data_IF_659499227986
#
_entry.id   IF_659499227986
#
_cell.length_a   1.000
_cell.length_b   1.000
_cell.length_c   1.000
_cell.angle_alpha   90.00
_cell.angle_beta   90.00
_cell.angle_gamma   90.00
#
_symmetry.space_group_name_H-M   'P 1'
#
loop_
_entity.id
_entity.type
_entity.pdbx_description
1 polymer ?
#
# COMPACT_ATOMS: atom_id res chain seq x y z
N UNK A 1 25.22 14.17 37.83
CA UNK A 1 24.70 15.62 36.29
C UNK A 1 24.63 14.82 35.18
N UNK A 2 23.15 15.54 34.62
CA UNK A 2 22.69 14.55 33.51
C UNK A 2 23.11 14.30 31.90
N UNK A 3 22.85 13.71 31.63
CA UNK A 3 23.19 13.47 30.13
C UNK A 3 21.64 12.99 29.84
N UNK A 4 21.03 14.08 29.58
CA UNK A 4 19.66 14.22 28.45
C UNK A 4 20.86 14.32 26.93
N UNK A 5 20.45 12.95 26.33
CA UNK A 5 20.22 12.65 25.02
C UNK A 5 19.54 13.24 23.87
N UNK A 6 19.70 14.18 23.17
CA UNK A 6 18.71 15.09 22.38
C UNK A 6 17.87 14.51 21.81
N UNK A 7 16.74 14.64 21.74
CA UNK A 7 15.13 14.40 21.55
C UNK A 7 15.40 14.37 19.99
N UNK A 8 15.64 13.66 19.37
CA UNK A 8 15.17 13.50 17.99
C UNK A 8 13.68 14.40 17.75
N UNK A 9 13.29 14.71 17.11
CA UNK A 9 12.01 15.59 16.95
C UNK A 9 11.37 15.16 15.78
N UNK A 10 11.08 14.08 16.27
CA UNK A 10 10.32 13.16 14.82
C UNK A 10 10.07 11.54 15.46
N UNK A 11 9.43 11.02 15.95
CA UNK A 11 9.39 9.38 16.65
C UNK A 11 9.21 8.68 15.81
N UNK A 12 10.20 8.59 14.50
CA UNK A 12 10.10 7.15 14.43
C UNK A 12 11.45 6.61 14.75
N UNK A 13 11.41 5.87 15.54
CA UNK A 13 12.90 4.68 15.55
C UNK A 13 12.51 3.84 14.79
N UNK A 14 13.33 4.21 13.74
CA UNK A 14 14.23 3.47 12.19
C UNK A 14 15.10 1.96 13.60
N UNK A 15 14.57 0.89 13.22
CA UNK A 15 15.18 -0.32 13.82
C UNK A 15 16.20 -0.15 12.61
N UNK A 16 17.34 -0.52 13.12
CA UNK A 16 18.89 -0.84 12.13
C UNK A 16 18.51 -1.73 11.36
N UNK A 17 18.26 -1.68 9.93
CA UNK A 17 18.48 -2.74 8.73
C UNK A 17 19.01 -4.18 9.66
N UNK A 18 18.67 -5.16 9.71
CA UNK A 18 18.98 -6.50 9.81
C UNK A 18 19.99 -6.43 8.71
N UNK A 19 21.36 -7.16 8.65
CA UNK A 19 22.34 -7.46 7.56
C UNK A 19 21.46 -8.65 6.68
N UNK A 20 21.86 -8.47 5.44
CA UNK A 20 21.88 -9.07 4.33
C UNK A 20 21.97 -10.94 5.07
N UNK A 21 20.83 -12.14 5.13
CA UNK A 21 20.87 -13.02 4.61
C UNK A 21 21.21 -13.85 3.65
N UNK A 22 22.37 -14.02 3.16
CA UNK A 22 22.07 -14.50 1.50
C UNK A 22 21.82 -15.70 1.73
N UNK A 23 20.52 -16.63 1.78
CA UNK A 23 20.16 -18.02 1.57
C UNK A 23 20.25 -18.78 -0.10
N UNK A 24 21.57 -19.15 -0.27
CA UNK A 24 21.63 -19.81 -1.32
C UNK A 24 21.22 -21.38 -1.24
N UNK A 25 20.92 -22.04 -1.80
CA UNK A 25 20.69 -23.24 -2.35
C UNK A 25 21.78 -23.72 -3.24
N UNK A 26 22.15 -25.06 -2.96
CA UNK A 26 23.29 -25.69 -3.36
C UNK A 26 22.96 -26.41 -5.09
N UNK A 27 21.87 -25.82 -5.38
CA UNK A 27 21.63 -25.78 -6.77
C UNK A 27 21.77 -24.26 -7.63
N UNK A 28 22.29 -23.51 -6.60
CA UNK A 28 22.96 -21.73 -6.77
C UNK A 28 21.62 -21.18 -6.88
N UNK A 29 20.50 -21.60 -6.93
CA UNK A 29 19.14 -20.73 -6.49
C UNK A 29 19.02 -19.74 -5.28
N UNK A 30 18.11 -18.25 -4.93
CA UNK A 30 18.29 -18.32 -3.87
C UNK A 30 16.65 -18.90 -3.39
N UNK A 31 16.52 -19.07 -2.44
CA UNK A 31 15.04 -19.25 -1.38
C UNK A 31 14.84 -17.65 -0.96
N UNK A 32 13.69 -17.49 -1.33
CA UNK A 32 13.12 -16.40 -1.33
C UNK A 32 11.53 -16.49 -0.59
N UNK A 33 11.23 -15.98 0.29
CA UNK A 33 9.76 -16.20 0.74
C UNK A 33 9.23 -14.63 0.37
N UNK A 34 7.80 -15.19 -0.57
CA UNK A 34 7.14 -13.58 -1.25
C UNK A 34 5.59 -13.84 -0.24
N UNK A 35 5.25 -12.88 0.02
CA UNK A 35 3.73 -13.00 0.43
C UNK A 35 3.10 -11.78 -0.26
N UNK A 36 1.51 -12.30 -0.52
CA UNK A 36 0.83 -11.79 -1.76
C UNK A 36 -0.53 -11.62 -1.18
N UNK A 37 -0.93 -10.60 -1.04
CA UNK A 37 -2.06 -10.43 -0.40
C UNK A 37 -2.97 -9.56 -1.42
N UNK A 38 -4.28 -9.02 -1.56
CA UNK A 38 -4.93 -8.17 -1.87
C UNK A 38 -6.58 -7.99 -1.26
N UNK A 39 -7.12 -7.32 -1.85
CA UNK A 39 -8.51 -6.49 -1.52
C UNK A 39 -8.94 -6.47 -0.10
N UNK A 40 -7.66 -6.23 0.78
CA UNK A 40 -7.85 -5.89 2.28
C UNK A 40 -8.67 -5.12 2.98
N UNK A 41 -9.61 -4.52 2.15
CA UNK A 41 -10.32 -3.12 2.10
C UNK A 41 -10.37 -2.85 3.62
N UNK A 42 -9.25 -1.73 4.18
CA UNK A 42 -9.08 -1.53 5.47
C UNK A 42 -9.08 -2.65 6.12
N UNK A 43 -9.11 -4.07 6.10
CA UNK A 43 -9.18 -4.66 7.15
C UNK A 43 -7.61 -4.87 8.16
N UNK A 44 -7.73 -5.43 9.57
CA UNK A 44 -6.30 -5.34 10.34
C UNK A 44 -6.48 -6.83 10.56
N UNK A 45 -5.19 -6.99 11.24
CA UNK A 45 -5.18 -8.29 11.79
C UNK A 45 -5.74 -8.69 13.28
N UNK A 46 -6.38 -9.98 13.48
CA UNK A 46 -7.05 -9.98 14.45
C UNK A 46 -5.86 -10.90 15.25
N UNK A 47 -6.07 -10.90 17.06
CA UNK A 47 -5.26 -11.88 17.61
C UNK A 47 -5.95 -13.00 18.05
N UNK A 48 -7.63 -13.21 18.05
CA UNK A 48 -8.59 -14.81 18.02
C UNK A 48 -8.62 -15.50 17.24
N UNK A 49 -8.20 -16.99 17.66
CA UNK A 49 -8.39 -17.99 16.90
C UNK A 49 -10.39 -17.82 16.63
N UNK A 50 -10.70 -16.75 16.86
CA UNK A 50 -12.13 -16.91 15.98
C UNK A 50 -12.17 -16.88 14.48
N UNK A 51 -10.92 -17.11 13.84
CA UNK A 51 -11.54 -16.91 12.20
C UNK A 51 -12.63 -17.82 11.89
N UNK A 52 -13.69 -18.66 12.74
CA UNK A 52 -14.69 -19.31 12.91
C UNK A 52 -16.01 -18.48 12.71
N UNK A 53 -15.85 -17.20 13.07
CA UNK A 53 -17.25 -16.25 13.06
C UNK A 53 -16.61 -15.14 12.56
N UNK A 54 -16.34 -15.59 10.85
CA UNK A 54 -17.22 -14.96 9.88
C UNK A 54 -16.76 -13.39 9.48
N UNK A 55 -15.68 -12.70 9.98
CA UNK A 55 -15.12 -11.58 9.99
C UNK A 55 -13.78 -10.83 9.71
N UNK A 56 -12.78 -11.82 9.83
CA UNK A 56 -11.06 -11.49 9.28
C UNK A 56 -10.38 -12.17 8.64
N UNK A 57 -10.09 -12.04 7.36
CA UNK A 57 -9.82 -12.80 6.49
C UNK A 57 -7.81 -12.64 6.68
N UNK A 58 -7.42 -11.96 8.02
CA UNK A 58 -6.07 -11.82 8.59
C UNK A 58 -5.40 -12.42 9.68
N UNK A 59 -5.45 -13.90 10.17
CA UNK A 59 -5.12 -14.23 11.51
C UNK A 59 -2.87 -14.09 11.51
N UNK A 60 -2.63 -14.06 13.25
CA UNK A 60 -1.79 -13.94 13.99
C UNK A 60 -1.89 -15.72 14.28
N UNK A 61 -0.51 -16.25 13.99
CA UNK A 61 0.85 -15.13 13.52
C UNK A 61 1.46 -15.19 12.42
N UNK A 62 2.04 -14.09 12.15
CA UNK A 62 2.66 -14.07 10.42
C UNK A 62 3.40 -15.01 10.54
N UNK A 63 3.77 -15.10 9.40
CA UNK A 63 5.16 -15.94 8.74
C UNK A 63 5.99 -15.25 9.82
N UNK A 64 7.03 -15.91 10.01
CA UNK A 64 8.25 -15.53 10.88
C UNK A 64 9.66 -14.79 9.73
N UNK A 65 9.27 -15.57 8.71
CA UNK A 65 10.08 -15.18 7.44
C UNK A 65 9.81 -14.96 6.50
N UNK A 66 9.47 -13.39 5.96
CA UNK A 66 8.74 -12.71 4.57
C UNK A 66 10.15 -12.20 3.83
N UNK A 67 10.25 -12.43 2.42
CA UNK A 67 11.86 -11.72 1.93
C UNK A 67 10.95 -10.50 1.28
N UNK A 68 9.79 -10.62 0.93
CA UNK A 68 9.12 -9.44 0.23
C UNK A 68 7.53 -9.87 0.37
N UNK A 69 7.21 -8.94 0.79
CA UNK A 69 5.62 -8.43 0.48
C UNK A 69 4.68 -7.56 -0.79
N UNK A 70 3.53 -8.06 -1.56
CA UNK A 70 3.36 -7.66 -2.66
C UNK A 70 1.55 -7.79 -2.47
N UNK A 71 1.29 -6.37 -2.37
CA UNK A 71 -0.20 -6.68 -2.27
C UNK A 71 -0.87 -5.70 -3.44
N UNK A 72 -2.19 -6.26 -3.86
CA UNK A 72 -2.03 -6.96 -5.46
C UNK A 72 -3.55 -5.79 -5.66
N UNK A 73 -3.28 -4.36 -4.75
CA UNK A 73 -4.82 -3.60 -5.14
C UNK A 73 -5.46 -3.70 -4.00
N UNK A 74 -6.40 -2.56 -4.12
CA UNK A 74 -7.73 -2.85 -2.96
C UNK A 74 -7.55 -3.39 -1.49
N UNK A 75 -6.59 -1.74 -1.61
CA UNK A 75 -5.92 -1.63 -0.29
C UNK A 75 -6.99 -0.75 0.46
N UNK A 76 -7.95 0.10 0.46
CA UNK A 76 -8.91 0.61 0.66
C UNK A 76 -10.69 0.11 0.43
N UNK A 77 -11.66 0.88 1.21
CA UNK A 77 -13.32 0.61 0.62
C UNK A 77 -13.36 1.34 -0.65
N UNK A 78 -12.54 2.71 -0.39
CA UNK A 78 -13.16 4.28 -0.86
C UNK A 78 -12.31 5.07 -1.42
N UNK A 79 -10.65 4.87 -1.24
CA UNK A 79 -9.79 5.72 -1.17
C UNK A 79 -9.97 6.69 -0.80
N UNK A 80 -10.18 6.61 0.57
CA UNK A 80 -9.68 7.73 1.55
C UNK A 80 -8.85 8.21 2.47
N UNK A 81 -8.42 9.23 3.15
CA UNK A 81 -7.29 9.44 3.91
C UNK A 81 -7.19 8.62 5.05
N UNK A 82 -8.17 8.02 5.89
CA UNK A 82 -8.48 7.33 6.81
C UNK A 82 -7.76 5.56 6.61
N UNK A 83 -8.95 5.57 5.44
CA UNK A 83 -8.45 4.01 4.89
C UNK A 83 -7.29 4.17 4.27
N UNK A 84 -6.31 4.56 3.68
CA UNK A 84 -5.16 4.86 3.53
C UNK A 84 -4.21 4.77 5.18
N UNK A 85 -4.56 5.30 5.91
CA UNK A 85 -3.98 5.44 7.13
C UNK A 85 -4.21 3.71 7.65
N UNK A 86 -5.40 2.93 7.75
CA UNK A 86 -5.68 1.92 8.69
C UNK A 86 -4.75 0.79 7.16
N UNK A 87 -4.79 1.31 6.14
CA UNK A 87 -3.92 0.11 5.13
C UNK A 87 -2.42 0.20 5.44
N UNK A 88 -1.72 1.65 6.04
CA UNK A 88 -0.43 1.36 6.41
C UNK A 88 -0.09 1.00 7.61
N UNK A 89 -1.21 1.21 8.76
CA UNK A 89 -0.43 0.39 9.91
C UNK A 89 -1.07 -0.93 9.67
N UNK A 90 -1.78 -1.68 8.64
CA UNK A 90 -1.71 -3.25 8.57
C UNK A 90 -0.44 -3.23 7.51
N UNK A 91 -0.20 -2.84 6.82
CA UNK A 91 1.07 -3.06 6.04
C UNK A 91 2.41 -2.96 6.82
N UNK A 92 2.30 -2.21 8.15
CA UNK A 92 3.39 -1.85 8.76
C UNK A 92 3.85 -2.79 9.70
N UNK A 93 2.74 -3.43 10.23
CA UNK A 93 2.53 -4.82 11.03
C UNK A 93 3.45 -5.95 10.59
N UNK A 94 3.20 -6.09 9.13
CA UNK A 94 4.09 -7.18 8.78
C UNK A 94 5.86 -7.18 8.66
N UNK A 95 6.47 -8.08 8.84
CA UNK A 95 7.71 -7.86 9.26
C UNK A 95 8.39 -8.41 7.85
N UNK A 96 8.17 -7.47 7.14
CA UNK A 96 8.68 -7.47 5.44
C UNK A 96 9.98 -6.86 5.39
N UNK A 97 10.56 -6.69 5.31
CA UNK A 97 11.94 -5.66 4.72
C UNK A 97 11.56 -4.94 3.57
N UNK A 98 10.79 -4.99 2.59
CA UNK A 98 10.54 -4.55 1.23
C UNK A 98 8.79 -5.09 0.94
N UNK A 99 8.02 -3.89 1.03
CA UNK A 99 6.85 -3.80 0.74
C UNK A 99 6.22 -3.40 -0.61
N UNK A 100 5.69 -3.64 -1.77
CA UNK A 100 5.63 -3.26 -2.72
C UNK A 100 3.58 -3.11 -2.83
N UNK A 101 3.42 -1.94 -2.74
CA UNK A 101 1.58 -2.02 -3.62
C UNK A 101 1.86 -1.32 -4.60
N UNK A 102 0.34 -1.80 -5.08
CA UNK A 102 -0.20 -1.17 -6.57
C UNK A 102 -1.75 -0.81 -5.66
N UNK A 103 -2.50 0.34 -6.10
CA UNK A 103 -3.54 0.90 -6.48
C UNK A 103 -4.58 -0.15 -6.65
N UNK A 104 -5.67 -0.31 -6.55
CA UNK A 104 -7.02 -0.94 -6.99
C UNK A 104 -8.58 -0.41 -7.12
N UNK A 105 -9.69 -0.80 -7.57
CA UNK A 105 -10.70 0.66 -8.29
C UNK A 105 -11.46 0.92 -7.09
N UNK A 106 -11.23 0.19 -6.06
CA UNK A 106 -11.47 0.91 -4.67
C UNK A 106 -10.61 1.77 -4.17
N UNK A 107 -9.59 1.96 -4.78
CA UNK A 107 -8.29 3.29 -4.13
C UNK A 107 -8.46 4.86 -4.87
N UNK A 108 -10.10 5.20 -5.11
CA UNK A 108 -10.53 5.93 -5.84
C UNK A 108 -9.66 7.33 -6.23
N UNK A 109 -9.28 7.54 -5.17
CA UNK A 109 -8.32 8.88 -4.94
C UNK A 109 -7.07 8.92 -5.22
N UNK A 110 -6.38 8.11 -6.08
CA UNK A 110 -5.07 7.78 -6.44
C UNK A 110 -5.67 7.61 -8.40
N UNK A 111 -6.95 7.52 -8.78
CA UNK A 111 -7.14 7.75 -9.74
C UNK A 111 -7.47 8.97 -10.14
N UNK A 112 -6.64 10.04 -10.64
CA UNK A 112 -6.88 11.46 -11.49
C UNK A 112 -8.37 11.59 -12.28
N UNK A 113 -8.37 10.35 -13.23
CA UNK A 113 -9.44 10.74 -14.07
C UNK A 113 -10.82 10.02 -14.01
N UNK A 114 -10.96 8.91 -12.73
CA UNK A 114 -11.98 9.11 -11.78
C UNK A 114 -11.94 10.24 -10.88
N UNK A 115 -11.29 10.63 -10.44
CA UNK A 115 -11.69 11.75 -9.49
C UNK A 115 -12.23 13.36 -10.31
N UNK A 116 -12.00 13.37 -11.35
CA UNK A 116 -12.10 14.66 -12.33
C UNK A 116 -13.47 14.25 -12.61
N UNK A 117 -13.84 13.06 -13.07
CA UNK A 117 -14.82 12.75 -14.12
C UNK A 117 -16.07 12.75 -12.66
N UNK A 118 -15.85 12.20 -11.42
CA UNK A 118 -16.48 11.86 -10.53
C UNK A 118 -16.98 13.29 -10.03
N UNK A 119 -16.88 14.36 -10.26
CA UNK A 119 -17.07 16.06 -9.57
C UNK A 119 -18.52 16.03 -9.92
N UNK A 120 -19.22 16.63 -9.06
CA UNK A 120 -20.78 16.50 -8.95
C UNK A 120 -21.03 17.71 -9.82
N UNK A 121 -22.06 17.17 -10.37
CA UNK A 121 -22.46 18.03 -11.88
C UNK A 121 -23.48 18.67 -10.96
N UNK A 122 -23.32 20.09 -11.29
CA UNK A 122 -24.29 21.43 -10.64
C UNK A 122 -25.51 20.78 -11.13
N UNK A 123 -26.28 20.47 -11.62
CA UNK A 123 -28.10 20.37 -12.01
C UNK A 123 -28.92 20.06 -10.66
N UNK A 124 -28.73 19.72 -9.66
CA UNK A 124 -29.32 19.10 -8.51
C UNK A 124 -29.54 19.75 -7.48
N UNK A 125 -28.22 19.96 -6.67
CA UNK A 125 -28.23 19.96 -5.10
C UNK A 125 -27.49 21.38 -4.92
N UNK A 126 -27.85 21.86 -4.33
CA UNK A 126 -27.11 23.27 -3.57
C UNK A 126 -26.25 23.18 -2.51
N UNK A 127 -24.99 21.86 -2.47
CA UNK A 127 -24.01 21.73 -2.02
C UNK A 127 -22.89 22.64 -2.50
N UNK A 128 -21.89 23.13 -1.95
CA UNK A 128 -20.54 23.34 -2.75
C UNK A 128 -19.86 22.69 -3.84
N UNK A 129 -20.34 22.88 -4.50
CA UNK A 129 -19.52 21.73 -6.01
C UNK A 129 -17.70 21.60 -5.30
N UNK A 130 -17.33 20.76 -5.91
CA UNK A 130 -15.73 20.46 -5.64
C UNK A 130 -15.44 20.61 -7.20
N UNK A 131 -14.75 21.99 -7.03
CA UNK A 131 -14.48 22.46 -8.05
C UNK A 131 -12.93 21.12 -8.58
N UNK A 132 -12.59 21.83 -9.88
CA UNK A 132 -11.31 20.96 -10.48
C UNK A 132 -10.25 21.01 -9.56
N UNK A 133 -9.78 22.35 -8.96
CA UNK A 133 -8.99 22.64 -8.26
C UNK A 133 -8.86 21.48 -6.61
N UNK A 134 -10.06 21.51 -6.30
CA UNK A 134 -10.34 20.33 -5.06
C UNK A 134 -10.21 19.37 -5.69
N UNK A 135 -10.75 18.23 -6.76
CA UNK A 135 -10.50 17.08 -7.18
C UNK A 135 -8.79 17.04 -7.24
N UNK A 136 -7.96 18.16 -7.67
CA UNK A 136 -6.74 17.65 -8.02
C UNK A 136 -5.84 17.86 -6.79
N UNK A 137 -6.28 18.51 -5.97
CA UNK A 137 -5.73 18.56 -4.37
C UNK A 137 -5.84 17.07 -4.03
N UNK A 138 -7.14 16.76 -3.66
CA UNK A 138 -7.21 15.13 -3.18
C UNK A 138 -6.44 13.94 -3.78
N UNK A 139 -6.47 14.24 -5.33
CA UNK A 139 -5.07 13.40 -5.93
C UNK A 139 -4.43 13.81 -5.53
N UNK A 140 -3.84 14.60 -5.76
CA UNK A 140 -2.37 14.87 -4.71
C UNK A 140 -2.32 14.55 -3.17
N UNK A 141 -2.83 14.67 -2.64
CA UNK A 141 -2.99 14.49 -1.44
C UNK A 141 -2.67 12.94 -0.64
N UNK A 142 -3.51 11.96 -1.72
CA UNK A 142 -2.83 10.85 -2.14
C UNK A 142 -2.13 10.31 -2.32
N UNK A 143 -1.77 10.77 -3.40
CA UNK A 143 -0.25 10.64 -3.63
C UNK A 143 0.96 10.97 -2.88
N UNK A 144 0.67 11.94 -2.46
CA UNK A 144 1.84 12.12 -1.37
C UNK A 144 2.27 11.66 -0.51
N UNK A 145 0.73 11.24 0.01
CA UNK A 145 1.00 9.92 1.32
C UNK A 145 1.97 8.66 1.24
N UNK A 146 1.64 8.44 -0.46
CA UNK A 146 2.12 7.09 -0.52
C UNK A 146 3.49 6.97 -1.60
N UNK A 147 3.68 8.06 -2.29
CA UNK A 147 4.90 8.18 -2.74
C UNK A 147 6.09 9.28 -2.49
N UNK A 148 5.94 10.44 -1.56
CA UNK A 148 6.67 11.08 -0.75
C UNK A 148 7.61 10.30 0.35
N UNK A 149 9.03 10.69 -0.03
CA UNK A 149 9.96 10.29 0.23
C UNK A 149 9.89 10.77 2.60
N UNK A 150 9.04 11.40 3.03
CA UNK A 150 9.05 12.09 3.65
C UNK A 150 7.88 11.29 4.74
N UNK A 151 6.82 10.89 3.95
CA UNK A 151 5.41 10.62 4.26
C UNK A 151 5.62 9.21 4.82
N UNK A 152 3.98 8.61 5.53
CA UNK A 152 3.67 7.47 6.12
C UNK A 152 4.48 6.12 5.12
N UNK A 153 4.03 6.21 4.04
CA UNK A 153 4.56 5.03 3.43
C UNK A 153 5.43 4.49 3.24
N UNK A 154 6.49 5.58 3.12
CA UNK A 154 7.95 5.51 2.32
C UNK A 154 8.95 5.70 4.13
N UNK A 155 8.19 6.14 4.90
CA UNK A 155 8.89 6.01 6.62
C UNK A 155 8.69 4.26 6.75
N UNK A 156 7.72 4.14 6.26
CA UNK A 156 7.21 2.26 6.89
C UNK A 156 7.75 1.02 5.84
N UNK A 157 9.06 1.85 4.96
CA UNK A 157 9.51 1.00 4.14
C UNK A 157 8.17 0.31 3.13
N UNK A 158 7.48 1.12 2.88
CA UNK A 158 6.30 0.74 1.54
C UNK A 158 6.48 1.93 0.58
N UNK A 159 6.30 0.75 -0.69
CA UNK A 159 6.80 1.50 -2.02
C UNK A 159 5.63 1.09 -2.82
N UNK A 160 5.01 2.22 -3.32
CA UNK A 160 3.96 2.25 -3.92
C UNK A 160 4.55 2.30 -5.33
N UNK A 161 4.12 1.21 -6.57
CA UNK A 161 4.52 1.03 -7.99
C UNK A 161 3.32 2.09 -9.03
N UNK A 162 4.21 2.94 -9.84
CA UNK A 162 3.32 2.72 -10.77
C UNK A 162 3.18 1.61 -11.84
N UNK A 163 2.35 1.92 -13.16
CA UNK A 163 2.31 1.06 -13.56
C UNK A 163 3.93 1.08 -14.70
N UNK A 164 4.41 -0.35 -15.22
CA UNK A 164 5.03 -0.94 -15.70
C UNK A 164 6.44 -1.53 -14.64
N UNK A 165 7.26 -1.74 -15.25
CA UNK A 165 8.58 -3.11 -15.22
C UNK A 165 9.31 -2.32 -14.16
N UNK A 166 9.46 -2.63 -12.83
CA UNK A 166 9.94 -2.81 -11.76
C UNK A 166 10.78 -4.05 -11.67
N UNK A 167 12.35 -3.53 -11.29
CA UNK A 167 12.95 -4.68 -11.40
C UNK A 167 13.84 -4.22 -9.44
N UNK A 168 13.42 -5.52 -8.65
CA UNK A 168 13.74 -5.13 -7.12
C UNK A 168 14.71 -6.30 -6.66
N UNK A 169 16.04 -5.99 -6.20
CA UNK A 169 16.83 -6.67 -5.44
C UNK A 169 16.49 -6.82 -3.96
N UNK A 170 16.26 -7.94 -3.42
CA UNK A 170 15.91 -8.27 -2.13
C UNK A 170 17.33 -8.74 -0.93
N UNK A 171 16.53 -8.38 0.23
CA UNK A 171 18.06 -8.53 1.00
C UNK A 171 18.79 -10.56 1.00
N UNK A 172 18.03 -11.43 0.20
CA UNK A 172 18.58 -12.36 0.00
C UNK A 172 19.28 -12.24 -0.79
N UNK A 173 19.22 -11.77 -1.96
CA UNK A 173 20.59 -11.70 -3.27
C UNK A 173 19.56 -11.97 -4.51
N UNK A 174 18.29 -12.07 -4.11
CA UNK A 174 17.17 -12.49 -5.48
C UNK A 174 16.93 -11.24 -5.69
N UNK A 175 16.86 -11.16 -7.35
CA UNK A 175 16.54 -10.05 -8.25
C UNK A 175 15.14 -10.66 -8.77
N UNK A 176 14.12 -9.32 -8.91
CA UNK A 176 12.83 -9.69 -9.58
C UNK A 176 12.46 -8.80 -10.30
N UNK A 177 12.10 -9.00 -11.46
CA UNK A 177 11.27 -8.44 -12.36
C UNK A 177 9.98 -8.40 -12.06
N UNK A 178 9.17 -7.40 -11.65
CA UNK A 178 8.13 -7.11 -11.94
C UNK A 178 7.44 -6.15 -12.48
N UNK A 179 5.95 -6.42 -13.44
CA UNK A 179 5.19 -5.50 -14.11
C UNK A 179 3.91 -5.07 -12.90
N UNK A 180 3.53 -3.90 -12.67
CA UNK A 180 3.07 -3.49 -11.86
C UNK A 180 1.89 -2.89 -12.83
N UNK A 181 0.40 -3.41 -12.57
CA UNK A 181 -0.55 -2.57 -13.57
C UNK A 181 -1.68 -2.39 -12.63
N UNK A 182 -2.31 -1.01 -12.23
CA UNK A 182 -3.63 -0.42 -11.51
C UNK A 182 -5.20 -1.34 -12.34
N UNK A 183 -4.74 -1.88 -13.65
CA UNK A 183 -5.95 -1.12 -14.55
C UNK A 183 -6.56 -2.54 -14.04
N UNK A 184 -8.47 -2.69 -14.20
CA UNK A 184 -8.78 -3.97 -14.12
C UNK A 184 -10.10 -4.13 -15.26
N UNK A 185 -10.43 -5.32 -15.52
CA UNK A 185 -11.98 -4.88 -16.47
C UNK A 185 -13.06 -3.79 -16.15
N UNK A 186 -13.59 -3.10 -17.10
CA UNK A 186 -14.41 -2.19 -16.71
C UNK A 186 -16.02 -2.87 -15.79
N UNK A 187 -16.10 -2.65 -14.28
CA UNK A 187 -17.22 -3.15 -13.19
C UNK A 187 -17.56 -1.87 -12.78
N UNK A 188 -18.83 -1.69 -13.20
CA UNK A 188 -19.22 -0.15 -12.44
C UNK A 188 -18.61 1.20 -12.66
N UNK A 189 -18.86 1.65 -11.59
CA UNK A 189 -18.07 3.05 -12.17
C UNK A 189 -17.10 3.48 -10.95
N UNK A 190 -16.23 2.04 -10.89
CA UNK A 190 -15.09 2.39 -10.39
C UNK A 190 -13.47 3.03 -11.27
N UNK A 191 -12.90 3.17 -9.95
CA UNK A 191 -11.07 3.41 -10.41
C UNK A 191 -10.52 2.55 -11.67
N UNK A 192 -9.70 2.99 -12.11
CA UNK A 192 -8.57 2.12 -12.79
C UNK A 192 -9.34 0.87 -14.33
N UNK A 193 -10.30 1.54 -14.39
CA UNK A 193 -11.25 0.81 -15.46
C UNK A 193 -10.73 0.76 -16.52
N UNK A 194 -10.03 -0.32 -17.73
CA UNK A 194 -10.04 -0.21 -18.33
C UNK A 194 -11.34 0.25 -19.53
N UNK A 195 -10.75 1.40 -20.57
CA UNK A 195 -11.91 2.22 -21.67
C UNK A 195 -12.66 1.08 -22.35
N UNK A 196 -13.84 1.25 -22.14
CA UNK A 196 -14.68 -0.13 -23.77
C UNK A 196 -14.14 0.09 -24.94
N UNK A 197 -13.96 -1.13 -25.46
CA UNK A 197 -13.77 -0.81 -26.97
C UNK A 197 -14.32 -0.49 -27.71
#
# INVERSE_FOLDING_TARGET
MSMLGTLDAGGFHRAAARPPVVRSNSDGTVHTRIMIISDTHCASFTNDNLGAIGTTAFALPLPPSIDLLIHCGDLTNEGDTRGYHEALDMLAHIPAPIKLVIPGNHDLSLDREWVISHLPSDLQNRQPEMSVAQANARYLDAQRLWTSRNERAQCDGITFLEEGMQTVTLRNGALLNIYASPFTPRFEDWAFAYSAN
#
